data_IF_510926936537
#
_entry.id   IF_510926936537
#
_cell.length_a   1.000
_cell.length_b   1.000
_cell.length_c   1.000
_cell.angle_alpha   90.00
_cell.angle_beta   90.00
_cell.angle_gamma   90.00
#
_symmetry.space_group_name_H-M   'P 1'
#
loop_
_entity.id
_entity.type
_entity.pdbx_description
1 polymer ?
#
# COMPACT_ATOMS: atom_id res chain seq x y z
N UNK A 1 -8.71 0.31 1.61
CA UNK A 1 -10.33 0.43 2.20
C UNK A 1 -10.87 0.59 3.46
N UNK A 2 -9.79 0.93 4.63
CA UNK A 2 -10.20 1.30 5.39
C UNK A 2 -10.55 2.51 5.65
N UNK A 3 -9.66 3.56 5.03
CA UNK A 3 -10.29 4.82 4.91
C UNK A 3 -11.49 5.60 4.83
N UNK A 4 -12.41 4.78 3.32
CA UNK A 4 -13.25 4.78 3.28
C UNK A 4 -14.96 4.73 4.38
N UNK A 5 -14.32 4.22 5.28
CA UNK A 5 -15.29 4.21 6.31
C UNK A 5 -14.90 4.81 7.80
N UNK A 6 -13.88 4.84 8.05
CA UNK A 6 -13.43 6.17 9.73
C UNK A 6 -13.95 6.98 9.91
N UNK A 7 -14.86 7.62 8.73
CA UNK A 7 -15.50 8.59 9.37
C UNK A 7 -16.78 8.61 10.01
N UNK A 8 -17.52 6.97 9.28
CA UNK A 8 -18.75 6.65 9.47
C UNK A 8 -18.36 6.34 11.32
N UNK A 9 -17.29 5.55 10.84
CA UNK A 9 -17.03 4.78 12.69
C UNK A 9 -17.10 5.85 13.58
N UNK A 10 -16.22 6.94 13.20
CA UNK A 10 -16.14 8.12 14.38
C UNK A 10 -17.43 8.70 14.55
N UNK A 11 -18.14 8.61 13.78
CA UNK A 11 -19.93 9.60 14.06
C UNK A 11 -20.55 8.37 14.85
N UNK A 12 -20.54 7.13 14.63
CA UNK A 12 -21.39 6.13 15.57
C UNK A 12 -20.44 5.91 16.66
N UNK A 13 -19.22 5.96 17.12
CA UNK A 13 -18.70 6.47 18.46
C UNK A 13 -19.08 7.50 19.02
N UNK A 14 -20.25 8.40 18.20
CA UNK A 14 -20.47 9.74 19.16
C UNK A 14 -19.84 10.99 18.63
N UNK A 15 -18.46 10.74 18.00
CA UNK A 15 -17.86 11.94 17.80
C UNK A 15 -18.20 13.12 17.02
N UNK A 16 -17.53 14.31 17.51
CA UNK A 16 -18.92 15.70 16.51
C UNK A 16 -17.77 16.59 16.10
N UNK A 17 -16.96 16.44 16.37
CA UNK A 17 -15.68 17.13 15.71
C UNK A 17 -14.68 16.56 15.16
N UNK A 18 -15.06 16.19 13.69
CA UNK A 18 -14.08 15.29 12.70
C UNK A 18 -13.79 16.06 11.63
N UNK A 19 -12.03 16.27 11.86
CA UNK A 19 -12.00 16.47 10.39
C UNK A 19 -11.22 15.44 9.48
N UNK A 20 -11.86 15.42 8.21
CA UNK A 20 -10.69 14.53 7.10
C UNK A 20 -10.39 15.03 6.59
N UNK A 21 -9.10 14.35 6.20
CA UNK A 21 -8.31 15.03 5.11
C UNK A 21 -7.56 13.43 3.90
N UNK A 22 -6.90 13.77 2.99
CA UNK A 22 -6.15 12.96 2.57
C UNK A 22 -4.86 13.61 2.05
N UNK A 23 -4.22 12.55 1.92
CA UNK A 23 -2.53 13.09 1.49
C UNK A 23 -2.15 11.98 0.37
N UNK A 24 -1.01 12.18 -0.77
CA UNK A 24 -1.08 10.78 -1.33
C UNK A 24 0.49 11.23 -1.31
N UNK A 25 1.48 9.74 -1.36
CA UNK A 25 3.11 9.76 -1.90
C UNK A 25 2.80 9.16 -2.99
N UNK A 26 3.77 9.96 -4.17
CA UNK A 26 3.77 9.93 -5.43
C UNK A 26 5.56 9.83 -5.74
N UNK A 27 5.55 8.38 -6.46
CA UNK A 27 6.92 8.12 -6.64
C UNK A 27 7.35 8.29 -8.11
N UNK A 28 7.74 9.26 -8.61
CA UNK A 28 8.19 9.85 -9.91
C UNK A 28 9.35 9.81 -10.69
N UNK A 29 10.61 10.10 -9.42
CA UNK A 29 11.43 10.30 -9.53
C UNK A 29 12.56 8.89 -9.88
N UNK A 30 13.73 8.42 -10.40
CA UNK A 30 14.16 7.35 -10.78
C UNK A 30 14.81 6.68 -9.38
N UNK A 31 15.04 7.07 -8.97
CA UNK A 31 15.86 6.41 -7.60
C UNK A 31 14.52 6.20 -6.34
N UNK A 32 13.58 6.65 -5.94
CA UNK A 32 12.61 6.30 -5.45
C UNK A 32 11.77 5.38 -6.02
N UNK A 33 11.59 5.24 -7.24
CA UNK A 33 10.79 4.07 -8.11
C UNK A 33 11.70 3.08 -7.73
N UNK A 34 13.16 3.19 -8.25
CA UNK A 34 14.24 1.98 -7.77
C UNK A 34 14.04 1.49 -6.18
N UNK A 35 13.98 2.15 -5.19
CA UNK A 35 13.69 2.04 -3.76
C UNK A 35 12.36 0.74 -3.78
N UNK A 36 11.50 2.08 -4.19
CA UNK A 36 9.59 1.59 -3.95
C UNK A 36 9.65 0.13 -4.39
N UNK A 37 10.14 0.18 -5.84
CA UNK A 37 9.71 -1.27 -6.52
C UNK A 37 10.55 -2.29 -6.27
N UNK A 38 11.84 -1.76 -5.28
CA UNK A 38 12.64 -3.10 -4.63
C UNK A 38 12.14 -3.51 -3.21
N UNK A 39 11.68 -2.91 -2.63
CA UNK A 39 10.57 -3.22 -1.26
C UNK A 39 9.53 -3.86 -1.67
N UNK A 40 8.74 -3.69 -2.50
CA UNK A 40 7.65 -4.62 -2.99
C UNK A 40 8.30 -6.22 -3.39
N UNK A 41 9.22 -6.25 -4.55
CA UNK A 41 10.14 -7.08 -5.36
C UNK A 41 10.59 -8.20 -4.10
N UNK A 42 11.11 -7.98 -2.63
CA UNK A 42 10.78 -8.27 -1.94
C UNK A 42 9.82 -9.00 -0.83
N UNK A 43 9.18 -7.94 -0.77
CA UNK A 43 7.91 -8.30 -0.05
C UNK A 43 7.45 -9.55 -0.47
N UNK A 44 6.78 -9.61 -1.83
CA UNK A 44 6.39 -10.64 -3.08
C UNK A 44 7.19 -12.28 -2.55
N UNK A 45 8.46 -12.41 -2.11
CA UNK A 45 9.14 -13.43 -1.26
C UNK A 45 9.01 -13.41 0.17
N UNK A 46 8.80 -12.43 0.79
CA UNK A 46 8.52 -12.58 2.11
C UNK A 46 7.88 -13.92 2.41
N UNK A 47 8.59 -14.44 3.26
CA UNK A 47 7.84 -16.04 3.95
C UNK A 47 6.58 -15.71 4.04
N UNK A 48 6.23 -14.67 5.32
CA UNK A 48 4.81 -15.31 5.65
C UNK A 48 3.77 -14.32 4.47
N UNK A 49 4.26 -13.95 3.54
CA UNK A 49 3.46 -13.42 2.40
C UNK A 49 3.34 -14.60 1.35
N UNK A 50 4.58 -15.44 1.04
CA UNK A 50 4.42 -16.44 -0.17
C UNK A 50 3.94 -17.73 0.70
N UNK A 51 3.97 -18.00 1.80
CA UNK A 51 3.66 -19.30 2.52
C UNK A 51 1.99 -19.35 2.40
N UNK A 52 1.23 -18.32 3.00
CA UNK A 52 0.24 -17.95 2.16
C UNK A 52 -0.02 -17.96 0.77
N UNK A 53 0.45 -17.33 0.00
CA UNK A 53 0.19 -17.56 -1.51
C UNK A 53 0.17 -18.57 -1.76
N UNK A 54 1.16 -19.64 -1.28
CA UNK A 54 1.84 -20.71 -1.92
C UNK A 54 0.47 -22.35 -0.89
N UNK A 55 0.43 -21.96 0.52
CA UNK A 55 -0.42 -22.84 1.18
C UNK A 55 -2.45 -22.63 0.77
N UNK A 56 -2.52 -21.53 0.38
CA UNK A 56 -3.44 -21.13 -0.38
C UNK A 56 -3.97 -21.37 -1.89
N UNK A 57 -2.95 -22.28 -2.28
CA UNK A 57 -2.73 -22.49 -4.05
C UNK A 57 -3.22 -21.06 -4.77
N UNK A 58 -2.76 -20.15 -4.21
CA UNK A 58 -3.25 -18.95 -5.47
C UNK A 58 -2.05 -18.60 -6.18
N UNK A 59 -0.68 -18.76 -5.71
CA UNK A 59 0.53 -18.88 -6.82
C UNK A 59 1.40 -20.15 -5.90
N UNK A 60 2.50 -20.15 -7.40
CA UNK A 60 3.53 -20.88 -6.96
C UNK A 60 4.74 -20.23 -6.40
N UNK A 61 6.30 -20.75 -5.89
CA UNK A 61 7.23 -19.84 -5.73
C UNK A 61 7.52 -19.53 -6.85
N UNK A 62 7.71 -20.41 -7.81
CA UNK A 62 7.99 -19.74 -9.15
C UNK A 62 7.42 -18.35 -9.81
N UNK A 63 5.88 -18.25 -9.52
CA UNK A 63 5.08 -17.01 -9.88
C UNK A 63 5.10 -16.45 -8.95
N UNK A 64 5.58 -16.31 -8.09
CA UNK A 64 6.18 -15.86 -6.89
C UNK A 64 7.13 -14.68 -7.47
N UNK A 65 8.16 -15.64 -7.98
CA UNK A 65 9.82 -15.08 -8.36
C UNK A 65 9.31 -14.28 -9.30
N UNK A 66 8.42 -14.48 -10.55
CA UNK A 66 8.38 -13.81 -11.87
C UNK A 66 8.04 -12.09 -11.53
N UNK A 67 6.52 -12.48 -10.33
CA UNK A 67 5.97 -10.98 -10.07
C UNK A 67 6.91 -9.82 -9.47
N UNK A 68 8.32 -10.52 -8.37
CA UNK A 68 9.41 -9.92 -8.03
C UNK A 68 10.61 -9.53 -8.99
N UNK A 69 10.75 -10.25 -10.04
CA UNK A 69 11.10 -9.93 -10.90
C UNK A 69 10.51 -8.70 -12.24
N UNK A 70 9.67 -9.15 -12.16
CA UNK A 70 8.34 -7.91 -12.60
C UNK A 70 8.30 -6.27 -11.69
N UNK A 71 8.26 -6.49 -10.63
CA UNK A 71 8.52 -5.26 -9.82
C UNK A 71 9.76 -4.72 -10.12
N UNK A 72 11.13 -5.25 -10.25
CA UNK A 72 12.40 -4.66 -10.29
C UNK A 72 12.46 -4.18 -11.82
N UNK A 73 12.04 -4.79 -12.70
CA UNK A 73 11.69 -4.76 -13.69
C UNK A 73 11.03 -2.89 -14.24
N UNK A 74 9.64 -2.90 -13.57
CA UNK A 74 9.25 -2.12 -14.00
C UNK A 74 9.72 -0.75 -13.13
N UNK A 75 10.59 -0.78 -12.17
CA UNK A 75 11.32 0.55 -11.11
C UNK A 75 12.34 0.76 -12.04
N UNK A 76 12.44 0.49 -13.30
CA UNK A 76 13.63 1.25 -13.91
C UNK A 76 13.16 1.81 -15.04
N UNK A 77 11.77 1.47 -15.92
CA UNK A 77 11.31 2.38 -17.24
C UNK A 77 11.25 3.79 -16.65
N UNK A 78 11.54 4.95 -17.75
CA UNK A 78 11.57 5.66 -17.55
C UNK A 78 10.27 6.52 -17.39
N UNK A 79 9.22 6.00 -17.97
CA UNK A 79 7.70 5.64 -17.89
C UNK A 79 7.32 5.88 -16.46
N UNK A 80 7.98 4.95 -15.79
CA UNK A 80 7.51 4.47 -14.80
C UNK A 80 6.57 5.59 -13.27
N UNK A 81 6.02 5.75 -12.88
CA UNK A 81 5.11 6.24 -11.36
C UNK A 81 4.43 5.37 -10.47
N UNK A 82 4.10 5.89 -9.67
CA UNK A 82 3.49 5.24 -8.57
C UNK A 82 2.79 6.18 -7.71
N UNK A 83 1.39 6.37 -7.10
CA UNK A 83 0.73 7.25 -6.19
C UNK A 83 0.47 6.25 -5.52
N UNK A 84 0.16 6.45 -3.81
CA UNK A 84 0.02 6.06 -2.92
C UNK A 84 -1.39 6.80 -2.26
N UNK A 85 -2.37 6.99 -2.23
CA UNK A 85 -3.16 7.31 -1.87
C UNK A 85 -3.96 7.13 -0.01
N UNK A 86 -3.78 8.15 0.85
CA UNK A 86 -4.24 7.85 1.94
C UNK A 86 -4.89 8.98 2.44
N UNK A 87 -5.65 8.73 3.49
CA UNK A 87 -6.89 9.69 3.89
C UNK A 87 -6.33 9.39 5.82
N UNK A 88 -7.05 10.23 6.51
CA UNK A 88 -6.83 10.31 7.77
C UNK A 88 -7.85 11.15 8.39
N UNK A 89 -8.10 11.29 9.82
CA UNK A 89 -8.83 11.57 10.76
C UNK A 89 -8.15 11.83 11.84
N UNK A 90 -8.94 13.20 12.18
CA UNK A 90 -8.10 13.62 12.91
C UNK A 90 -9.87 14.23 14.22
N UNK A 91 -9.86 13.37 15.46
CA UNK A 91 -10.76 13.92 16.18
C UNK A 91 -10.44 14.62 17.40
N UNK A 92 -11.29 15.43 17.79
CA UNK A 92 -10.94 16.44 19.27
C UNK A 92 -12.73 15.90 20.06
N UNK A 93 -11.63 15.64 21.14
CA UNK A 93 -12.54 15.52 22.33
C UNK A 93 -13.43 16.76 22.57
N UNK A 94 -14.83 16.96 22.39
CA UNK A 94 -15.65 18.13 23.10
C UNK A 94 -15.62 18.66 24.35
N UNK A 95 -15.29 19.38 25.10
CA UNK A 95 -15.31 20.42 26.21
C UNK A 95 -16.09 19.20 27.31
#
# INVERSE_FOLDING_TARGET
>A
DAVRVLKSWELRAGLTDITSTSSTWTFADSDELAWWSGLWADRTLASAYADRATEGGLATLDQLRGVSEAWREWGRQEDAWFTVPHGEILCRKGD
#
